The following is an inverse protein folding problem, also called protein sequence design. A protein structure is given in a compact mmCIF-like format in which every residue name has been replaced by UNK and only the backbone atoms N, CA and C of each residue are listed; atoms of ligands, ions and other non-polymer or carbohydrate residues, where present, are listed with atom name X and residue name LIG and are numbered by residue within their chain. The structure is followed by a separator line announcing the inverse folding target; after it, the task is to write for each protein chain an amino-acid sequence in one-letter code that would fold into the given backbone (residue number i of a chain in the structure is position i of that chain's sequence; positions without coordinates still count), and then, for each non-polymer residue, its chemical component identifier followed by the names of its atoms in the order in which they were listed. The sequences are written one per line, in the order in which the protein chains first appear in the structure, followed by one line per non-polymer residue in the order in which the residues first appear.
data_IF_320166706529
#
_entry.id   IF_320166706529
#
_cell.length_a   1.000
_cell.length_b   1.000
_cell.length_c   1.000
_cell.angle_alpha   90.00
_cell.angle_beta   90.00
_cell.angle_gamma   90.00
#
_symmetry.space_group_name_H-M   'P 1'
#
loop_
_entity.id
_entity.type
_entity.pdbx_description
1 polymer ?
#
# COMPACT_ATOMS: atom_id res chain seq x y z
N UNK A 1 0.69 9.23 -6.58
CA UNK A 1 2.26 8.96 -6.70
C UNK A 1 2.65 7.68 -6.23
N UNK A 2 3.89 7.03 -6.66
CA UNK A 2 4.48 5.55 -5.84
C UNK A 2 6.17 5.77 -6.38
N UNK A 3 6.30 4.92 -5.29
CA UNK A 3 8.02 5.07 -5.61
C UNK A 3 8.15 3.48 -4.99
N UNK A 4 9.65 3.20 -5.87
CA UNK A 4 9.96 1.65 -5.59
C UNK A 4 11.44 1.71 -5.68
N UNK A 5 11.80 1.33 -4.24
CA UNK A 5 13.04 1.34 -4.09
C UNK A 5 13.53 -0.10 -3.51
N UNK A 6 14.74 -0.72 -4.19
CA UNK A 6 15.48 -2.03 -3.90
C UNK A 6 16.11 -2.20 -3.20
N UNK A 7 16.30 -2.10 -1.85
CA UNK A 7 17.19 -2.43 -0.90
C UNK A 7 17.76 -4.10 -0.72
N UNK A 8 18.61 -4.68 -0.19
CA UNK A 8 19.42 -5.88 -0.15
C UNK A 8 18.48 -6.62 0.39
N UNK A 9 17.52 -6.35 1.63
CA UNK A 9 16.58 -7.59 2.05
C UNK A 9 15.44 -6.85 1.80
N UNK A 10 14.72 -5.87 1.04
CA UNK A 10 13.67 -5.52 0.77
C UNK A 10 12.80 -4.76 -0.43
N UNK A 11 12.23 -4.85 -1.05
CA UNK A 11 11.69 -3.54 -1.90
C UNK A 11 10.82 -3.09 -1.26
N UNK A 12 10.90 -1.47 -1.34
CA UNK A 12 9.94 -1.07 -0.43
C UNK A 12 9.05 0.03 -1.04
N UNK A 13 8.06 0.08 -1.19
CA UNK A 13 6.94 0.90 -1.99
C UNK A 13 6.40 2.39 -0.64
N UNK A 14 6.42 3.22 -1.57
CA UNK A 14 5.90 4.68 -0.29
C UNK A 14 4.78 4.92 -1.70
N UNK A 15 3.68 4.90 -1.03
CA UNK A 15 2.31 5.60 -1.88
C UNK A 15 1.79 6.83 -1.17
N UNK A 16 2.10 7.77 -1.87
CA UNK A 16 1.78 8.97 -1.49
C UNK A 16 0.36 9.61 -2.15
N UNK A 17 -0.44 10.18 -1.48
CA UNK A 17 -1.73 10.37 -1.84
C UNK A 17 -1.20 11.73 -2.60
N UNK A 18 -2.15 11.97 -4.05
CA UNK A 18 -2.23 13.10 -4.56
C UNK A 18 -3.75 13.80 -4.91
N UNK A 19 -4.41 13.79 -3.90
CA UNK A 19 -5.52 14.31 -3.20
C UNK A 19 -5.59 16.37 -3.90
N UNK A 20 -6.87 16.79 -3.68
CA UNK A 20 -7.08 18.19 -3.35
C UNK A 20 -6.94 18.52 -2.26
N UNK A 21 -8.03 17.85 -1.71
CA UNK A 21 -7.99 18.18 -0.16
C UNK A 21 -8.08 16.50 0.89
N UNK A 22 -7.79 16.51 1.69
CA UNK A 22 -7.89 15.54 2.62
C UNK A 22 -6.96 14.18 2.72
N UNK A 23 -6.10 14.58 2.15
CA UNK A 23 -4.85 14.06 1.82
C UNK A 23 -4.86 12.86 3.44
N UNK A 24 -4.34 11.41 3.06
CA UNK A 24 -4.03 10.80 3.98
C UNK A 24 -2.83 10.48 3.70
N UNK A 25 -2.02 10.13 4.67
CA UNK A 25 -0.67 9.92 5.15
C UNK A 25 0.04 8.78 4.17
N UNK A 26 1.07 8.86 3.71
CA UNK A 26 2.04 7.96 2.92
C UNK A 26 1.98 6.28 3.65
N UNK A 27 1.79 6.09 3.01
CA UNK A 27 1.62 4.56 3.12
C UNK A 27 2.93 3.81 2.35
N UNK A 28 3.70 3.20 3.48
CA UNK A 28 4.84 2.42 2.88
C UNK A 28 4.71 1.19 2.87
N UNK A 29 5.12 -0.04 2.05
CA UNK A 29 4.92 -1.27 2.17
C UNK A 29 6.43 -1.85 1.98
N UNK A 30 6.92 -2.94 3.24
CA UNK A 30 7.88 -3.22 2.61
C UNK A 30 7.83 -4.84 2.58
N UNK A 31 8.53 -5.40 1.08
CA UNK A 31 8.30 -6.12 0.98
C UNK A 31 9.52 -7.39 0.78
N UNK A 32 9.25 -8.61 2.00
CA UNK A 32 10.65 -9.13 2.02
C UNK A 32 10.41 -10.17 1.06
N UNK A 33 10.90 -11.38 0.93
CA UNK A 33 10.65 -12.20 1.00
C UNK A 33 10.06 -13.78 1.15
N UNK A 34 9.33 -13.23 2.56
CA UNK A 34 8.39 -14.14 3.04
C UNK A 34 7.06 -13.57 3.70
N UNK A 35 7.61 -12.27 3.71
CA UNK A 35 6.24 -11.16 4.52
C UNK A 35 6.03 -10.05 4.12
N UNK A 36 5.48 -9.57 3.83
CA UNK A 36 4.29 -7.91 3.56
C UNK A 36 3.93 -7.20 5.04
N UNK A 37 4.98 -5.73 5.23
CA UNK A 37 4.36 -4.91 5.70
C UNK A 37 3.85 -3.82 5.69
N UNK A 38 3.05 -3.31 6.11
CA UNK A 38 2.27 -2.27 5.31
C UNK A 38 2.10 -1.11 6.31
N UNK A 39 2.85 0.22 6.61
CA UNK A 39 2.99 0.91 7.26
C UNK A 39 1.77 2.16 7.53
N UNK A 40 1.47 2.88 8.26
CA UNK A 40 1.13 4.39 8.34
C UNK A 40 0.91 4.87 9.07
N UNK A 41 1.40 6.19 9.35
CA UNK A 41 1.18 6.35 10.44
C UNK A 41 -0.49 7.48 10.76
N UNK A 42 -1.01 7.59 11.86
CA UNK A 42 -1.96 7.67 12.60
C UNK A 42 -1.83 9.10 12.74
N UNK A 43 -1.41 10.18 12.34
CA UNK A 43 -2.05 11.51 12.43
C UNK A 43 -2.79 12.34 14.09
N UNK A 44 -3.73 11.52 13.59
CA UNK A 44 -4.37 11.44 15.48
C UNK A 44 -3.31 11.25 16.66
N UNK A 45 -2.42 9.86 16.49
CA UNK A 45 -2.28 9.17 17.49
C UNK A 45 -0.31 9.65 17.65
N UNK A 46 0.58 9.93 16.25
CA UNK A 46 0.93 10.09 16.23
C UNK A 46 1.69 8.80 16.36
N UNK A 47 1.48 7.96 16.25
CA UNK A 47 1.62 6.74 15.98
C UNK A 47 1.87 6.03 14.40
N UNK A 48 3.12 5.13 14.53
CA UNK A 48 2.91 4.19 12.97
C UNK A 48 2.10 2.98 13.29
N UNK A 49 1.15 2.40 12.36
CA UNK A 49 0.47 1.31 12.57
C UNK A 49 1.06 0.66 11.22
N UNK A 50 1.22 -0.53 11.84
CA UNK A 50 1.61 -1.77 11.21
C UNK A 50 1.07 -2.71 11.21
N UNK A 51 0.88 -3.74 9.31
CA UNK A 51 0.67 -4.30 9.47
C UNK A 51 1.03 -5.83 8.90
N UNK A 52 0.87 -6.55 8.89
CA UNK A 52 1.83 -7.88 8.33
C UNK A 52 0.89 -8.69 7.44
N UNK A 53 0.72 -8.61 6.08
CA UNK A 53 -0.08 -9.65 5.03
C UNK A 53 1.24 -10.50 4.63
N UNK A 54 0.41 -11.83 4.23
CA UNK A 54 1.50 -13.07 3.64
C UNK A 54 1.27 -12.69 2.00
N UNK A 55 2.54 -13.21 1.21
CA UNK A 55 2.81 -12.78 -0.28
C UNK A 55 1.38 -13.02 -1.00
N UNK A 56 0.71 -14.35 -0.16
CA UNK A 56 -0.56 -14.91 -1.06
C UNK A 56 -1.65 -13.92 -0.45
N UNK A 57 -1.86 -12.96 0.63
CA UNK A 57 -2.79 -12.09 1.02
C UNK A 57 -2.58 -10.79 0.49
N UNK A 58 -1.38 -10.41 -0.39
CA UNK A 58 -1.01 -9.65 -0.80
C UNK A 58 -1.45 -9.62 -2.40
N UNK A 59 -1.09 -11.12 -2.37
CA UNK A 59 -1.88 -11.48 -4.46
C UNK A 59 -2.81 -11.49 -4.39
N UNK A 60 -3.78 -12.28 -3.53
CA UNK A 60 -5.22 -11.99 -3.46
C UNK A 60 -5.98 -10.43 -3.66
N UNK A 61 -4.79 -9.60 -3.16
CA UNK A 61 -5.80 -8.44 -2.78
C UNK A 61 -5.22 -7.89 -4.08
N UNK A 62 -4.33 -8.22 -5.06
CA UNK A 62 -3.72 -7.17 -6.02
C UNK A 62 -4.92 -7.66 -7.15
N UNK A 63 -5.23 -8.87 -7.21
CA UNK A 63 -6.21 -9.75 -8.15
C UNK A 63 -7.65 -8.98 -7.89
N UNK A 64 -8.16 -8.90 -6.52
CA UNK A 64 -9.62 -8.74 -6.25
C UNK A 64 -9.60 -7.40 -7.10
N UNK A 65 -8.54 -6.07 -6.50
CA UNK A 65 -8.67 -4.88 -6.54
C UNK A 65 -9.02 -4.80 -8.27
N UNK A 66 -8.24 -5.62 -8.89
CA UNK A 66 -8.18 -5.63 -10.41
C UNK A 66 -9.28 -6.14 -11.42
N UNK A 67 -10.45 -6.68 -10.52
CA UNK A 67 -11.25 -7.32 -10.91
C UNK A 67 -12.75 -5.90 -11.41
N UNK A 68 -13.09 -6.43 -12.30
CA UNK A 68 -14.47 -5.28 -13.10
C UNK A 68 -15.55 -4.93 -11.96
N UNK A 69 -15.46 -5.77 -10.74
CA UNK A 69 -17.22 -5.93 -10.02
C UNK A 69 -16.98 -5.01 -8.97
N UNK A 70 -18.19 -4.91 -8.46
CA UNK A 70 -17.74 -4.23 -7.34
C UNK A 70 -17.89 -2.70 -7.25
N UNK A 71 -18.49 -2.10 -6.11
CA UNK A 71 -18.32 -0.58 -6.07
C UNK A 71 -17.12 -0.42 -5.34
N UNK A 72 -16.06 -0.65 -5.14
CA UNK A 72 -14.66 -0.89 -4.91
C UNK A 72 -14.18 -0.36 -6.02
N UNK A 73 -14.36 -0.85 -7.77
CA UNK A 73 -14.16 -1.04 -8.72
C UNK A 73 -13.08 0.50 -8.56
N UNK A 74 -11.82 -0.08 -8.90
CA UNK A 74 -10.54 1.42 -9.17
C UNK A 74 -10.38 1.26 -10.78
N UNK A 75 -10.70 2.58 -10.81
CA UNK A 75 -10.71 3.38 -12.34
C UNK A 75 -9.29 3.54 -12.59
N UNK A 76 -8.89 2.63 -13.57
CA UNK A 76 -7.66 3.49 -14.92
C UNK A 76 -7.78 4.25 -15.20
N UNK A 77 -7.15 5.34 -14.96
CA UNK A 77 -7.04 6.61 -15.41
C UNK A 77 -6.02 6.25 -16.63
N UNK A 78 -6.80 6.85 -17.97
CA UNK A 78 -5.93 7.20 -19.23
C UNK A 78 -4.57 7.95 -19.23
#
# INVERSE_FOLDING_TARGET
MFSIEHEFDATVITLVDEGETHLREDVVINAFDDVITIEQLDPVTDRLQRIHVSLRQAHELATALNLPEGVYQIRRQA
#
